data_IF_003436263427
#
_entry.id   IF_003436263427
#
_cell.length_a   1.000
_cell.length_b   1.000
_cell.length_c   1.000
_cell.angle_alpha   90.00
_cell.angle_beta   90.00
_cell.angle_gamma   90.00
#
_symmetry.space_group_name_H-M   'P 1'
#
loop_
_entity.id
_entity.type
_entity.pdbx_description
1 polymer ?
#
# COMPACT_ATOMS: atom_id res chain seq x y z
N UNK A 1 4.85 13.53 -18.82
CA UNK A 1 6.37 12.97 -17.31
C UNK A 1 5.08 11.71 -17.07
N UNK A 2 6.43 10.38 -16.98
CA UNK A 2 5.32 8.98 -16.63
C UNK A 2 5.20 9.34 -15.41
N UNK A 3 4.07 8.77 -14.89
CA UNK A 3 2.93 8.55 -13.34
C UNK A 3 4.49 7.97 -12.54
N UNK A 4 5.32 7.17 -13.08
CA UNK A 4 6.28 6.81 -12.44
C UNK A 4 7.49 7.71 -11.96
N UNK A 5 7.84 8.66 -13.15
CA UNK A 5 8.73 10.16 -12.48
C UNK A 5 7.72 10.92 -11.92
N UNK A 6 6.83 10.63 -11.72
CA UNK A 6 6.04 11.82 -10.98
C UNK A 6 5.52 11.27 -9.46
N UNK A 7 5.49 9.92 -9.59
CA UNK A 7 6.05 9.69 -8.34
C UNK A 7 6.75 10.13 -7.34
N UNK A 8 8.11 9.67 -8.29
CA UNK A 8 9.63 9.25 -7.78
C UNK A 8 9.83 11.36 -7.50
N UNK A 9 9.73 12.33 -8.30
CA UNK A 9 10.09 13.36 -8.11
C UNK A 9 8.76 14.18 -6.81
N UNK A 10 7.67 13.72 -6.76
CA UNK A 10 7.07 13.58 -5.25
C UNK A 10 7.44 13.48 -4.09
N UNK A 11 7.92 12.09 -4.19
CA UNK A 11 8.55 11.67 -2.76
C UNK A 11 10.09 12.26 -2.60
N UNK A 12 11.11 13.12 -3.72
CA UNK A 12 12.27 13.77 -3.35
C UNK A 12 12.36 14.89 -3.22
N UNK A 13 10.72 15.68 -3.31
CA UNK A 13 10.49 16.61 -3.53
C UNK A 13 9.60 17.21 -2.05
N UNK A 14 9.57 16.60 -1.37
CA UNK A 14 8.65 16.74 -0.16
C UNK A 14 7.31 17.44 -0.60
N UNK A 15 6.62 17.13 -1.72
CA UNK A 15 5.52 17.05 -2.27
C UNK A 15 4.24 16.69 -0.93
N UNK A 16 3.12 17.08 -0.87
CA UNK A 16 1.73 16.61 -0.59
C UNK A 16 1.74 15.06 -1.06
N UNK A 17 1.55 14.85 -2.34
CA UNK A 17 1.29 13.74 -2.69
C UNK A 17 2.61 12.70 -2.21
N UNK A 18 4.07 13.38 -2.32
CA UNK A 18 5.18 12.46 -1.88
C UNK A 18 5.04 12.01 -0.08
N UNK A 19 4.62 13.17 0.64
CA UNK A 19 4.97 13.00 2.10
C UNK A 19 3.36 12.12 2.12
N UNK A 20 2.17 12.10 1.71
CA UNK A 20 1.26 11.01 1.56
C UNK A 20 1.51 9.53 1.55
N UNK A 21 2.14 9.62 0.34
CA UNK A 21 2.80 8.14 -0.20
C UNK A 21 3.17 7.76 1.00
N UNK A 22 4.76 8.37 1.75
CA UNK A 22 5.38 8.19 2.76
C UNK A 22 4.44 7.37 3.91
N UNK A 23 3.60 8.74 4.22
CA UNK A 23 2.75 8.45 5.36
C UNK A 23 2.26 7.47 5.61
N UNK A 24 1.63 6.90 4.57
CA UNK A 24 0.87 5.65 4.34
C UNK A 24 0.96 4.75 4.13
N UNK A 25 2.32 4.60 3.48
CA UNK A 25 3.34 3.19 3.13
C UNK A 25 3.60 3.05 4.56
N UNK A 26 4.18 3.89 5.73
CA UNK A 26 4.61 3.77 7.05
C UNK A 26 4.10 3.66 8.04
N UNK A 27 2.56 4.01 7.87
CA UNK A 27 1.62 3.43 9.09
C UNK A 27 1.02 2.13 8.86
N UNK A 28 0.96 1.71 7.19
CA UNK A 28 0.29 0.25 6.98
C UNK A 28 2.29 -0.85 7.06
N UNK A 29 3.30 -0.42 6.90
CA UNK A 29 4.17 -1.33 7.14
C UNK A 29 4.66 -1.60 8.44
N UNK A 30 4.70 -0.86 9.37
CA UNK A 30 5.52 -0.01 10.47
C UNK A 30 7.02 -0.12 10.53
N UNK A 31 7.37 -0.07 11.65
CA UNK A 31 8.79 0.08 11.53
C UNK A 31 9.56 -0.35 12.65
N UNK A 32 10.88 -1.23 12.44
CA UNK A 32 12.07 -1.31 13.39
C UNK A 32 13.22 -1.20 13.36
N UNK A 33 14.06 -0.27 14.35
CA UNK A 33 15.54 0.09 13.82
C UNK A 33 16.65 -1.22 13.92
N UNK A 34 15.70 -2.39 14.20
CA UNK A 34 16.53 -3.74 14.74
C UNK A 34 15.85 -4.84 13.87
N UNK A 35 16.94 -5.74 13.55
CA UNK A 35 16.28 -6.59 12.56
C UNK A 35 15.30 -7.52 13.26
N UNK A 36 14.17 -8.08 12.90
CA UNK A 36 13.61 -9.40 13.36
C UNK A 36 12.98 -10.52 12.34
N UNK A 37 12.63 -11.44 12.84
CA UNK A 37 12.13 -12.25 12.25
C UNK A 37 10.30 -12.16 12.23
N UNK A 38 9.85 -12.12 10.85
CA UNK A 38 8.18 -12.32 10.18
C UNK A 38 7.86 -13.56 11.21
N UNK A 39 6.62 -13.43 10.65
CA UNK A 39 5.94 -14.45 10.86
C UNK A 39 6.15 -15.83 9.88
N UNK A 40 6.77 -15.82 8.75
CA UNK A 40 7.40 -16.33 7.47
C UNK A 40 8.79 -16.78 7.96
N UNK A 41 9.50 -16.26 9.04
CA UNK A 41 10.69 -16.68 9.49
C UNK A 41 12.08 -15.82 9.04
N UNK A 42 11.36 -14.77 8.07
CA UNK A 42 12.63 -14.04 7.28
C UNK A 42 12.83 -12.67 7.62
N UNK A 43 14.24 -12.79 7.93
CA UNK A 43 14.90 -11.40 8.41
C UNK A 43 14.52 -10.00 7.98
N UNK A 44 13.92 -9.24 8.60
CA UNK A 44 12.85 -8.14 8.14
C UNK A 44 13.38 -7.22 8.96
N UNK A 45 13.52 -5.68 8.46
CA UNK A 45 13.94 -4.61 9.42
C UNK A 45 13.10 -3.29 8.56
N UNK A 46 13.40 -2.10 8.91
CA UNK A 46 12.46 -0.95 8.45
C UNK A 46 11.19 -0.64 8.28
N UNK A 47 10.98 -0.62 7.36
CA UNK A 47 9.07 -0.73 6.65
C UNK A 47 9.23 -2.09 5.84
N UNK A 48 9.41 -3.14 6.21
CA UNK A 48 9.36 -4.35 5.98
C UNK A 48 10.53 -4.39 4.76
N UNK A 49 11.85 -4.31 4.79
CA UNK A 49 12.87 -4.43 4.07
C UNK A 49 13.22 -5.64 4.50
N UNK A 50 13.60 -6.60 3.63
CA UNK A 50 13.93 -7.98 4.02
C UNK A 50 15.10 -8.29 2.84
N UNK A 51 15.78 -7.86 1.74
CA UNK A 51 16.85 -7.98 0.95
C UNK A 51 18.16 -7.68 1.83
N UNK A 52 18.79 -8.53 1.70
CA UNK A 52 20.37 -8.72 2.53
C UNK A 52 20.56 -8.43 3.82
N UNK A 53 18.97 -8.21 4.74
CA UNK A 53 19.18 -8.45 6.08
C UNK A 53 19.50 -9.40 6.36
N UNK A 54 20.44 -9.35 8.06
CA UNK A 54 20.75 -10.57 9.15
C UNK A 54 20.48 -10.17 10.67
N UNK A 55 20.36 -11.42 11.37
CA UNK A 55 20.45 -11.47 12.73
C UNK A 55 21.25 -10.10 13.26
N UNK A 56 20.68 -9.69 13.77
CA UNK A 56 21.51 -8.41 14.73
C UNK A 56 22.01 -7.09 14.10
N UNK A 57 21.45 -7.05 12.71
CA UNK A 57 21.58 -5.97 11.83
C UNK A 57 20.82 -4.69 12.58
N UNK A 58 21.04 -2.98 13.02
CA UNK A 58 20.57 -2.37 12.71
C UNK A 58 20.64 -0.96 12.22
N UNK A 59 19.48 0.17 11.87
CA UNK A 59 19.88 0.70 11.11
C UNK A 59 19.11 2.31 11.53
N UNK A 60 19.18 3.10 11.23
CA UNK A 60 18.68 4.51 11.33
C UNK A 60 17.53 4.30 10.98
N UNK A 61 16.91 5.29 11.71
CA UNK A 61 15.53 5.82 11.27
C UNK A 61 16.04 6.69 9.86
N UNK A 62 16.98 7.54 9.28
CA UNK A 62 17.48 8.07 8.64
C UNK A 62 18.06 7.26 7.15
N UNK A 63 18.26 6.07 7.24
CA UNK A 63 18.60 4.94 6.12
C UNK A 63 17.15 4.55 6.32
N UNK A 64 16.41 4.29 7.08
CA UNK A 64 15.09 3.49 6.81
C UNK A 64 14.01 3.91 5.91
N UNK A 65 14.24 5.46 6.38
CA UNK A 65 13.32 6.18 5.46
C UNK A 65 14.05 6.51 4.06
N UNK A 66 15.74 6.27 4.01
CA UNK A 66 16.30 6.67 2.48
C UNK A 66 15.72 5.13 1.55
N UNK A 67 15.93 4.08 2.36
CA UNK A 67 15.69 2.45 1.85
C UNK A 67 13.79 2.43 1.48
N UNK A 68 13.40 3.23 2.18
CA UNK A 68 11.58 3.08 2.01
C UNK A 68 11.45 3.80 0.59
N UNK A 69 12.12 5.26 0.59
CA UNK A 69 11.94 6.19 -0.98
C UNK A 69 12.15 4.95 -1.55
N UNK A 70 13.49 4.76 -1.72
CA UNK A 70 13.82 3.50 -3.14
C UNK A 70 12.61 2.65 -3.29
N UNK A 71 12.20 1.48 -2.27
CA UNK A 71 11.46 0.60 -2.37
C UNK A 71 10.13 1.43 -2.97
N UNK A 72 9.32 2.66 -2.57
CA UNK A 72 8.38 3.18 -3.48
C UNK A 72 8.67 3.21 -4.55
N UNK A 73 9.74 3.77 -5.23
CA UNK A 73 10.23 4.26 -6.60
C UNK A 73 10.17 3.16 -7.14
N UNK A 74 10.61 1.97 -6.73
CA UNK A 74 10.57 0.25 -7.71
C UNK A 74 9.39 -0.31 -7.74
N UNK A 75 8.39 0.07 -6.72
CA UNK A 75 6.80 -0.26 -6.64
C UNK A 75 6.00 0.85 -7.59
N UNK A 76 6.73 1.84 -7.84
CA UNK A 76 5.65 2.49 -8.71
C UNK A 76 6.03 2.22 -10.52
N UNK A 77 6.94 1.13 -10.35
CA UNK A 77 6.76 0.19 -11.55
C UNK A 77 5.52 -0.27 -12.17
N UNK A 78 4.95 -0.51 -11.08
CA UNK A 78 3.45 -1.06 -11.26
C UNK A 78 2.79 0.10 -12.35
N UNK A 79 2.93 1.48 -12.09
CA UNK A 79 2.17 2.58 -12.71
C UNK A 79 2.08 2.80 -14.23
N UNK A 80 3.55 2.39 -14.92
CA UNK A 80 3.58 2.38 -15.82
C UNK A 80 2.69 2.05 -16.81
N UNK A 81 2.22 2.62 -17.49
CA UNK A 81 1.09 2.75 -19.13
C UNK A 81 0.20 3.22 -17.58
N UNK A 82 -0.42 4.22 -16.84
CA UNK A 82 -1.18 4.52 -16.25
C UNK A 82 -1.26 5.71 -16.76
N UNK A 83 -2.33 6.42 -16.99
CA UNK A 83 -2.94 8.07 -17.36
C UNK A 83 -2.57 8.60 -16.67
N UNK A 84 -1.71 9.73 -17.01
CA UNK A 84 -0.63 10.70 -16.28
C UNK A 84 -1.47 11.72 -15.36
N UNK A 85 -3.30 11.46 -15.92
CA UNK A 85 -4.07 12.77 -15.46
C UNK A 85 -5.01 11.89 -14.18
N UNK A 86 -4.52 11.03 -13.89
CA UNK A 86 -5.25 10.06 -12.54
C UNK A 86 -4.93 11.06 -11.19
N UNK A 87 -5.79 11.34 -10.92
CA UNK A 87 -6.16 12.37 -9.66
C UNK A 87 -5.15 11.57 -8.61
N UNK A 88 -4.95 12.38 -7.56
CA UNK A 88 -3.25 12.42 -6.85
C UNK A 88 -3.68 11.51 -5.69
N UNK A 89 -4.84 10.79 -5.59
CA UNK A 89 -5.71 10.28 -4.57
C UNK A 89 -5.71 8.99 -4.90
N UNK A 90 -5.86 8.70 -6.23
CA UNK A 90 -6.29 7.53 -7.08
C UNK A 90 -4.86 7.10 -6.81
N UNK A 91 -3.88 7.81 -7.20
CA UNK A 91 -2.38 7.39 -7.12
C UNK A 91 -1.47 7.15 -5.99
N UNK A 92 -2.05 7.76 -5.09
CA UNK A 92 -1.93 7.12 -3.45
C UNK A 92 -2.27 6.24 -3.06
N UNK A 93 -3.42 5.36 -3.11
CA UNK A 93 -4.64 4.96 -3.16
C UNK A 93 -3.81 3.11 -4.29
N UNK A 94 -3.19 3.48 -5.07
CA UNK A 94 -2.67 2.35 -6.01
C UNK A 94 -1.23 2.49 -5.72
N UNK A 95 -0.54 3.16 -5.33
CA UNK A 95 1.07 2.86 -4.63
C UNK A 95 1.08 1.61 -3.36
N UNK A 96 -0.13 2.34 -2.55
CA UNK A 96 -0.41 1.59 -1.24
C UNK A 96 -1.03 -0.02 -1.80
N UNK A 97 -1.65 0.24 -2.31
CA UNK A 97 -2.22 -1.17 -3.24
C UNK A 97 -0.95 -2.06 -3.74
N UNK A 98 0.04 -1.48 -4.22
CA UNK A 98 1.06 -2.25 -4.77
C UNK A 98 1.96 -2.40 -4.27
N UNK A 99 2.23 -1.76 -2.96
CA UNK A 99 3.32 -2.19 -1.67
C UNK A 99 2.80 -3.33 -1.01
N UNK A 100 1.71 -3.77 -0.79
CA UNK A 100 1.02 -4.62 -0.62
C UNK A 100 0.74 -6.04 -0.85
N UNK A 101 0.44 -6.12 -2.35
CA UNK A 101 -0.23 -7.21 -3.10
C UNK A 101 1.25 -7.46 -4.43
N UNK A 102 2.45 -6.57 -4.30
CA UNK A 102 3.38 -6.70 -5.42
C UNK A 102 3.82 -6.23 -6.21
N UNK A 103 4.56 -5.61 -7.37
CA UNK A 103 4.68 -5.08 -8.74
C UNK A 103 3.33 -6.12 -9.51
N UNK A 104 3.90 -7.48 -9.82
CA UNK A 104 3.48 -8.37 -10.26
C UNK A 104 1.95 -8.29 -10.10
N UNK A 105 1.84 -8.18 -8.74
CA UNK A 105 0.20 -8.54 -8.85
C UNK A 105 -0.29 -7.39 -8.91
N UNK A 106 -0.06 -6.34 -8.57
CA UNK A 106 -0.72 -4.85 -9.31
C UNK A 106 -0.86 -4.55 -10.82
N UNK A 107 0.41 -4.99 -11.51
CA UNK A 107 0.59 -4.91 -12.89
C UNK A 107 -0.78 -5.71 -13.81
N UNK A 108 -0.66 -6.83 -13.44
CA UNK A 108 -1.76 -7.71 -13.95
C UNK A 108 -3.30 -7.94 -13.19
N UNK A 109 -3.42 -6.70 -12.53
CA UNK A 109 -4.97 -6.67 -11.41
C UNK A 109 -6.01 -5.93 -12.29
N UNK A 110 -7.04 -6.37 -12.52
CA UNK A 110 -8.43 -5.76 -13.38
C UNK A 110 -8.20 -4.57 -12.59
N UNK A 111 -7.66 -4.34 -11.25
CA UNK A 111 -7.88 -2.72 -10.60
C UNK A 111 -7.26 -2.01 -11.53
N UNK A 112 -5.86 -2.40 -12.28
CA UNK A 112 -5.22 -1.40 -13.22
C UNK A 112 -5.48 -1.48 -14.73
N UNK A 113 -6.07 -2.23 -15.06
CA UNK A 113 -7.05 -2.29 -16.35
C UNK A 113 -8.35 -1.19 -16.53
N UNK A 114 -9.06 -1.22 -14.91
CA UNK A 114 -10.22 -0.31 -14.81
C UNK A 114 -9.74 1.08 -15.28
N UNK A 115 -8.13 1.44 -14.09
CA UNK A 115 -7.22 2.63 -14.08
C UNK A 115 -6.82 3.00 -15.34
N UNK A 116 -6.52 2.30 -16.15
CA UNK A 116 -6.45 2.68 -17.58
C UNK A 116 -7.68 3.69 -18.24
N UNK A 117 -9.05 3.18 -18.12
CA UNK A 117 -10.15 3.24 -18.33
C UNK A 117 -10.61 4.65 -17.70
N UNK A 118 -10.08 5.19 -16.82
CA UNK A 118 -10.57 5.96 -15.80
C UNK A 118 -11.58 5.47 -14.79
N UNK A 119 -12.33 4.22 -15.27
CA UNK A 119 -13.60 3.78 -14.15
C UNK A 119 -12.64 3.13 -13.25
N UNK A 120 -13.03 4.71 -12.16
CA UNK A 120 -12.94 4.65 -10.66
C UNK A 120 -14.07 3.81 -9.78
N UNK A 121 -15.28 3.78 -10.71
CA UNK A 121 -16.25 3.12 -9.96
C UNK A 121 -16.21 1.68 -9.69
N UNK A 122 -15.96 0.95 -11.41
CA UNK A 122 -14.96 -0.13 -11.41
C UNK A 122 -14.12 -0.85 -10.51
N UNK A 123 -13.25 0.35 -10.29
CA UNK A 123 -11.74 -0.27 -9.36
C UNK A 123 -11.74 -0.07 -8.49
N UNK A 124 -12.59 0.58 -7.42
CA UNK A 124 -13.19 0.59 -6.04
C UNK A 124 -13.72 -0.94 -5.90
N UNK A 125 -14.53 -1.30 -6.69
CA UNK A 125 -15.53 -2.46 -6.63
C UNK A 125 -14.09 -3.70 -6.79
N UNK A 126 -13.41 -3.47 -7.32
CA UNK A 126 -12.23 -4.43 -8.08
C UNK A 126 -10.89 -4.66 -6.97
N UNK A 127 -10.96 -4.06 -6.16
CA UNK A 127 -9.86 -3.96 -4.70
C UNK A 127 -10.60 -4.59 -3.58
N UNK A 128 -11.82 -4.61 -3.41
CA UNK A 128 -12.67 -5.24 -2.20
C UNK A 128 -12.54 -6.87 -2.70
N UNK A 129 -12.55 -7.31 -4.11
CA UNK A 129 -11.78 -8.64 -4.29
C UNK A 129 -11.05 -8.72 -3.54
N UNK A 130 -9.56 -8.35 -3.32
CA UNK A 130 -8.32 -8.91 -2.98
C UNK A 130 -8.59 -8.81 -1.13
N UNK A 131 -9.78 -9.16 -0.74
CA UNK A 131 -9.97 -9.14 0.93
C UNK A 131 -9.59 -11.67 0.81
N UNK A 132 -8.91 -11.91 0.57
CA UNK A 132 -8.27 -13.31 0.49
C UNK A 132 -7.11 -13.13 1.23
N UNK A 133 -6.74 -14.24 1.97
CA UNK A 133 -5.28 -14.78 2.46
C UNK A 133 -5.20 -16.17 2.24
N UNK A 134 -3.97 -16.77 2.35
CA UNK A 134 -3.91 -18.00 2.86
C UNK A 134 -2.51 -18.28 3.52
N UNK A 135 -2.86 -18.47 4.46
CA UNK A 135 -2.23 -18.99 5.35
C UNK A 135 -2.04 -20.69 6.02
N UNK A 136 -0.47 -21.08 5.94
CA UNK A 136 -0.64 -22.27 6.57
C UNK A 136 -1.56 -23.73 5.31
N UNK A 137 -1.56 -23.15 3.70
CA UNK A 137 -2.60 -23.71 3.16
C UNK A 137 -4.41 -23.39 3.31
N UNK A 138 -4.24 -22.88 4.58
CA UNK A 138 -5.98 -22.60 4.45
C UNK A 138 -6.53 -20.83 4.19
N UNK A 139 -7.36 -21.00 3.09
CA UNK A 139 -7.51 -19.71 2.68
C UNK A 139 -9.01 -19.23 3.61
N UNK A 140 -8.14 -17.64 4.22
CA UNK A 140 -9.25 -17.10 4.89
C UNK A 140 -9.93 -15.89 4.16
N UNK A 141 -11.23 -15.60 4.53
CA UNK A 141 -11.75 -14.28 4.22
C UNK A 141 -11.78 -13.43 5.00
N UNK A 142 -11.31 -12.02 5.15
CA UNK A 142 -10.91 -11.43 6.15
C UNK A 142 -12.07 -10.33 6.13
N UNK A 143 -12.38 -10.39 5.55
CA UNK A 143 -14.38 -9.32 5.47
C UNK A 143 -15.19 -10.04 6.21
N UNK A 144 -14.70 -11.36 6.73
CA UNK A 144 -15.90 -12.01 7.41
C UNK A 144 -16.04 -11.95 8.85
N UNK A 145 -17.24 -11.92 9.21
CA UNK A 145 -17.71 -11.65 10.38
C UNK A 145 -17.81 -13.51 11.21
N UNK A 146 -17.11 -13.67 12.20
CA UNK A 146 -17.26 -15.06 12.68
C UNK A 146 -17.56 -15.01 14.14
N UNK A 147 -18.83 -15.80 14.92
CA UNK A 147 -19.48 -15.78 15.84
C UNK A 147 -19.89 -13.86 15.88
N UNK A 148 -20.43 -12.94 14.74
CA UNK A 148 -20.85 -11.31 15.37
C UNK A 148 -19.59 -10.39 15.57
N UNK A 149 -18.62 -10.87 15.10
CA UNK A 149 -17.12 -10.44 15.84
C UNK A 149 -16.38 -10.46 14.23
N UNK A 150 -15.82 -9.37 13.80
CA UNK A 150 -14.62 -8.96 12.86
C UNK A 150 -13.70 -10.54 12.96
N UNK A 151 -13.22 -10.92 11.82
CA UNK A 151 -12.52 -12.24 11.83
C UNK A 151 -10.91 -11.62 11.51
N UNK A 152 -10.85 -11.96 13.23
CA UNK A 152 -9.31 -11.89 14.17
C UNK A 152 -7.75 -12.09 13.39
N UNK A 153 -8.19 -12.93 12.09
CA UNK A 153 -6.80 -13.45 11.28
C UNK A 153 -6.34 -12.43 11.05
N UNK A 154 -7.15 -11.87 10.08
CA UNK A 154 -6.51 -10.65 9.43
C UNK A 154 -7.59 -9.70 8.79
N UNK A 155 -8.65 -9.15 10.16
CA UNK A 155 -9.71 -8.05 9.21
C UNK A 155 -8.81 -6.75 9.46
N UNK A 156 -7.41 -6.27 10.04
CA UNK A 156 -6.62 -4.99 9.32
C UNK A 156 -6.30 -5.74 7.47
N UNK A 157 -6.18 -6.55 7.44
CA UNK A 157 -5.98 -6.13 5.40
C UNK A 157 -7.24 -5.81 5.22
N UNK A 158 -8.54 -6.45 5.20
CA UNK A 158 -9.94 -6.03 5.33
C UNK A 158 -9.95 -4.20 5.36
N UNK A 159 -9.37 -3.94 6.67
CA UNK A 159 -9.86 -2.21 6.78
C UNK A 159 -8.92 -1.37 5.88
N UNK A 160 -7.43 -2.01 5.26
CA UNK A 160 -6.51 -1.62 4.73
C UNK A 160 -7.38 -1.52 3.18
N UNK A 161 -7.99 -3.00 2.40
CA UNK A 161 -8.96 -2.42 1.11
C UNK A 161 -9.81 -1.82 1.03
N UNK A 162 -10.69 -1.36 2.35
CA UNK A 162 -11.62 -0.44 2.53
C UNK A 162 -11.06 0.71 2.06
N UNK A 163 -10.14 1.13 2.61
CA UNK A 163 -9.58 2.86 2.66
C UNK A 163 -8.36 2.45 0.94
N UNK A 164 -7.99 1.34 0.28
CA UNK A 164 -7.64 1.74 -0.83
C UNK A 164 -8.76 1.42 -1.66
N UNK A 165 -9.87 1.11 -1.24
CA UNK A 165 -10.99 1.22 -2.64
C UNK A 165 -11.44 2.77 -2.61
N UNK A 166 -11.52 2.86 -1.41
CA UNK A 166 -12.18 4.64 -1.03
C UNK A 166 -11.01 5.47 -2.39
N UNK A 167 -9.85 5.24 -1.99
CA UNK A 167 -8.68 6.27 -2.48
C UNK A 167 -8.53 6.08 -3.92
N UNK A 168 -8.41 4.52 -4.15
CA UNK A 168 -8.65 4.25 -5.94
C UNK A 168 -9.75 4.68 -6.66
N UNK A 169 -11.13 4.99 -6.32
CA UNK A 169 -12.51 4.61 -6.00
C UNK A 169 -12.44 6.64 -6.53
N UNK A 170 -11.25 7.43 -6.21
CA UNK A 170 -11.43 8.58 -6.07
C UNK A 170 -12.47 9.28 -5.18
N UNK A 171 -12.81 9.20 -3.66
CA UNK A 171 -13.84 8.96 -2.68
C UNK A 171 -13.04 10.11 -1.99
N UNK A 172 -11.94 10.44 -1.77
CA UNK A 172 -11.69 11.48 -0.81
C UNK A 172 -10.75 12.81 -1.60
N UNK A 173 -11.58 14.10 -1.31
CA UNK A 173 -11.37 15.31 -2.01
C UNK A 173 -9.97 15.75 -1.81
N UNK A 174 -8.71 15.21 -1.01
CA UNK A 174 -7.64 15.59 -1.12
C UNK A 174 -6.71 14.34 0.03
N UNK A 175 -5.30 14.72 -0.84
CA UNK A 175 -4.41 13.52 -0.20
C UNK A 175 -4.51 13.69 1.38
N UNK A 176 -4.31 14.94 1.87
CA UNK A 176 -4.70 14.74 3.56
C UNK A 176 -6.04 14.73 4.25
N UNK A 177 -7.22 14.73 3.17
CA UNK A 177 -8.40 14.03 3.82
C UNK A 177 -8.05 12.41 3.76
N UNK A 178 -7.63 11.67 2.64
CA UNK A 178 -7.51 10.09 2.82
C UNK A 178 -6.78 9.96 3.72
N UNK A 179 -5.22 10.21 3.93
CA UNK A 179 -4.51 10.41 4.88
C UNK A 179 -5.42 10.60 5.86
N UNK A 180 -5.72 11.32 6.75
CA UNK A 180 -6.54 11.46 7.93
C UNK A 180 -7.51 10.46 8.37
N UNK A 181 -8.35 9.69 6.94
CA UNK A 181 -9.03 8.83 7.26
C UNK A 181 -8.59 7.31 7.80
N UNK A 182 -7.21 7.10 6.99
CA UNK A 182 -6.53 5.96 7.45
C UNK A 182 -6.24 5.67 8.83
N UNK A 183 -5.08 7.48 9.23
CA UNK A 183 -4.81 7.28 10.72
C UNK A 183 -6.00 7.29 11.47
N UNK A 184 -7.14 7.59 11.14
CA UNK A 184 -8.03 7.74 12.62
C UNK A 184 -8.53 5.91 12.43
N UNK A 185 -8.37 5.04 11.53
CA UNK A 185 -9.14 3.89 11.72
C UNK A 185 -10.45 4.18 10.87
N UNK A 186 -10.76 5.23 10.25
CA UNK A 186 -12.06 5.66 9.41
C UNK A 186 -11.76 5.04 7.93
N UNK A 187 -11.06 4.31 7.54
CA UNK A 187 -11.28 3.53 6.63
C UNK A 187 -12.03 2.71 6.41
N UNK A 188 -13.04 2.52 7.58
CA UNK A 188 -14.62 1.82 7.38
C UNK A 188 -15.96 2.55 7.11
#
# INVERSE_FOLDING_TARGET
MSLKNKIIGAIAGATLLGGGITSVVKHNEGYSESAYQDSAGVWTICYGETKGVKRGMRLTKSTCDTLLRKSIAEHAEALTGLPESLPDVVVLGSIDMTYNIGVYGFKNSTVKQLLMKKDYAAAERAVLAWRYITINGKKYNCAQYVNGKPNKVCWGLWERRQWQAKAIGNRYDSIESAVNALMKGQGI
#
